data_IF_348296395347
#
_entry.id   IF_348296395347
#
_cell.length_a   1.000
_cell.length_b   1.000
_cell.length_c   1.000
_cell.angle_alpha   90.00
_cell.angle_beta   90.00
_cell.angle_gamma   90.00
#
_symmetry.space_group_name_H-M   'P 1'
#
loop_
_entity.id
_entity.type
_entity.pdbx_description
1 polymer ?
#
# COMPACT_ATOMS: atom_id res chain seq x y z
N UNK A 1 -0.89 8.07 24.77
CA UNK A 1 -0.07 7.12 24.83
C UNK A 1 1.62 6.91 25.11
N UNK A 2 1.96 8.20 24.09
CA UNK A 2 3.12 8.58 23.70
C UNK A 2 3.92 9.02 25.34
N UNK A 3 3.86 9.82 25.65
CA UNK A 3 4.05 9.87 27.44
C UNK A 3 4.63 8.79 28.19
N UNK A 4 3.59 8.09 28.19
CA UNK A 4 3.53 6.90 29.14
C UNK A 4 4.75 5.81 28.71
N UNK A 5 4.11 4.93 27.12
CA UNK A 5 5.23 4.60 26.31
C UNK A 5 7.28 4.80 26.19
N UNK A 6 6.81 6.55 26.28
CA UNK A 6 8.26 7.06 26.23
C UNK A 6 8.89 6.86 27.57
N UNK A 7 8.32 7.29 28.78
CA UNK A 7 8.84 6.61 30.13
C UNK A 7 9.00 5.28 30.43
N UNK A 8 8.29 4.75 29.81
CA UNK A 8 8.25 3.01 30.13
C UNK A 8 9.53 2.97 29.37
N UNK A 9 9.94 3.20 27.95
CA UNK A 9 10.75 2.75 27.69
C UNK A 9 12.20 3.21 28.07
N UNK A 10 12.30 4.23 28.89
CA UNK A 10 13.36 4.88 29.43
C UNK A 10 13.76 4.14 30.98
N UNK A 11 14.93 4.47 31.22
CA UNK A 11 14.98 4.20 32.53
C UNK A 11 14.55 4.71 33.62
N UNK A 12 14.24 4.81 35.36
CA UNK A 12 13.57 5.34 36.24
C UNK A 12 13.69 6.86 36.59
N UNK A 13 14.58 7.23 36.53
CA UNK A 13 14.75 8.77 36.24
C UNK A 13 13.58 9.72 35.65
N UNK A 14 12.92 9.22 34.29
CA UNK A 14 11.52 9.45 33.50
C UNK A 14 10.89 9.24 34.26
N UNK A 15 10.44 8.26 35.18
CA UNK A 15 9.30 7.91 35.38
C UNK A 15 7.68 8.68 35.68
N UNK A 16 6.56 8.91 35.25
CA UNK A 16 5.40 9.47 35.94
C UNK A 16 5.13 8.87 37.19
N UNK A 17 3.99 9.71 38.18
CA UNK A 17 3.27 9.02 39.16
C UNK A 17 3.11 7.46 38.70
N UNK A 18 2.79 6.97 39.69
CA UNK A 18 2.31 5.37 39.76
C UNK A 18 1.33 4.93 38.90
N UNK A 19 0.22 6.19 39.17
CA UNK A 19 -1.28 6.20 38.72
C UNK A 19 -0.92 6.10 37.19
N UNK A 20 -0.68 6.71 36.42
CA UNK A 20 0.01 6.31 35.36
C UNK A 20 0.18 5.39 34.92
N UNK A 21 0.77 4.29 35.30
CA UNK A 21 1.04 2.95 34.90
C UNK A 21 -0.23 1.95 35.97
N UNK A 22 -1.30 2.22 36.50
CA UNK A 22 -2.09 1.67 36.52
C UNK A 22 -2.97 0.27 35.88
N UNK A 23 -2.91 -0.46 35.23
CA UNK A 23 -3.23 -1.22 33.94
C UNK A 23 -4.84 -0.81 33.79
N UNK A 24 -5.89 -0.22 34.07
CA UNK A 24 -7.27 -0.25 33.90
C UNK A 24 -6.76 1.33 33.33
N UNK A 25 -6.03 2.32 34.02
CA UNK A 25 -5.62 3.40 33.23
C UNK A 25 -5.41 3.40 32.35
N UNK A 26 -4.38 2.54 32.01
CA UNK A 26 -3.80 2.17 30.48
C UNK A 26 -4.72 1.69 29.44
N UNK A 27 -5.35 1.25 29.76
CA UNK A 27 -5.94 0.20 28.89
C UNK A 27 -7.48 1.51 28.55
N UNK A 28 -7.44 2.25 29.40
CA UNK A 28 -8.61 3.17 28.95
C UNK A 28 -7.75 4.46 28.39
N UNK A 29 -5.96 4.54 28.27
CA UNK A 29 -5.85 5.95 27.99
C UNK A 29 -5.46 5.02 26.20
N UNK A 30 -4.77 3.47 25.87
CA UNK A 30 -4.85 3.48 24.96
C UNK A 30 -6.39 3.17 23.87
N UNK A 31 -7.42 2.98 24.31
CA UNK A 31 -8.41 2.58 23.61
C UNK A 31 -8.66 4.14 23.17
N UNK A 32 -8.94 4.81 24.12
CA UNK A 32 -9.41 6.27 23.76
C UNK A 32 -8.43 6.87 22.80
N UNK A 33 -6.58 6.58 23.01
CA UNK A 33 -6.16 7.11 21.55
C UNK A 33 -6.28 6.75 20.50
N UNK A 34 -6.58 5.11 20.72
CA UNK A 34 -6.74 3.91 19.38
C UNK A 34 -8.20 4.48 18.13
N UNK A 35 -8.88 4.79 19.58
CA UNK A 35 -10.39 4.88 18.54
C UNK A 35 -10.30 6.76 18.10
N UNK A 36 -9.65 7.73 18.91
CA UNK A 36 -9.38 8.92 18.13
C UNK A 36 -8.54 8.80 17.22
N UNK A 37 -7.74 8.23 17.01
CA UNK A 37 -6.47 8.19 16.01
C UNK A 37 -7.27 7.51 15.03
N UNK A 38 -7.44 6.13 14.62
CA UNK A 38 -7.37 5.27 14.12
C UNK A 38 -8.88 4.60 13.34
N UNK A 39 -10.05 5.09 14.26
CA UNK A 39 -11.58 4.35 14.05
C UNK A 39 -11.82 5.33 12.62
N UNK A 40 -11.59 6.60 12.25
CA UNK A 40 -11.71 6.77 10.73
C UNK A 40 -11.28 5.96 9.91
N UNK A 41 -10.69 5.39 10.12
CA UNK A 41 -9.69 4.46 8.68
C UNK A 41 -10.74 3.11 8.49
N UNK A 42 -11.45 2.61 9.69
CA UNK A 42 -12.22 1.94 10.10
C UNK A 42 -13.82 1.86 8.73
N UNK A 43 -14.30 3.35 9.26
CA UNK A 43 -15.67 4.04 9.10
C UNK A 43 -16.06 4.60 8.15
N UNK A 44 -14.80 5.32 7.36
CA UNK A 44 -15.05 5.64 5.96
C UNK A 44 -13.20 5.25 4.78
N UNK A 45 -14.51 5.27 3.47
CA UNK A 45 -13.51 5.04 2.65
C UNK A 45 -12.75 6.27 2.06
N UNK A 46 -13.28 7.50 2.47
CA UNK A 46 -12.43 8.66 2.13
C UNK A 46 -11.32 8.70 3.04
N UNK A 47 -11.75 8.35 4.65
CA UNK A 47 -10.40 8.62 5.26
C UNK A 47 -9.13 7.87 4.65
N UNK A 48 -9.76 6.93 4.55
CA UNK A 48 -8.77 5.62 4.21
C UNK A 48 -8.04 5.61 2.65
N UNK A 49 -8.79 6.67 1.82
CA UNK A 49 -8.16 7.25 0.33
C UNK A 49 -7.41 8.25 0.36
N UNK A 50 -7.49 9.38 1.50
CA UNK A 50 -7.02 10.32 1.38
C UNK A 50 -6.00 9.99 2.44
N UNK A 51 -6.07 9.57 3.18
CA UNK A 51 -4.82 8.67 4.75
C UNK A 51 -3.74 8.24 3.36
N UNK A 52 -4.10 7.11 3.80
CA UNK A 52 -3.33 5.84 3.51
C UNK A 52 -3.17 4.82 2.17
N UNK A 53 -4.54 5.53 1.16
CA UNK A 53 -4.57 5.41 -0.15
C UNK A 53 -3.56 5.16 -0.82
N UNK A 54 -2.97 6.20 -1.03
CA UNK A 54 -1.27 6.73 -2.12
C UNK A 54 -0.46 5.33 -1.89
N UNK A 55 0.05 5.59 -0.80
CA UNK A 55 0.91 4.78 0.14
C UNK A 55 0.46 2.87 -0.48
N UNK A 56 -0.68 2.25 0.35
CA UNK A 56 -1.18 1.31 -0.24
C UNK A 56 -1.53 1.13 -1.77
N UNK A 57 -1.81 1.53 -2.76
CA UNK A 57 -1.63 1.78 -3.99
C UNK A 57 -0.18 1.82 -4.64
N UNK A 58 0.64 2.38 -4.07
CA UNK A 58 2.50 2.24 -4.28
C UNK A 58 2.87 0.74 -4.39
N UNK A 59 2.29 0.15 -3.03
CA UNK A 59 3.03 -0.99 -2.79
C UNK A 59 2.30 -1.87 -3.56
N UNK A 60 0.80 -1.64 -4.19
CA UNK A 60 0.31 -2.65 -4.53
C UNK A 60 0.99 -2.83 -6.28
N UNK A 61 1.30 -1.51 -6.60
CA UNK A 61 1.19 -0.96 -8.34
C UNK A 61 3.08 -1.96 -8.61
N UNK A 62 4.03 -1.51 -7.43
CA UNK A 62 5.22 -2.19 -6.93
C UNK A 62 4.90 -3.95 -7.26
N UNK A 63 3.92 -4.13 -6.44
CA UNK A 63 3.91 -6.23 -6.44
C UNK A 63 3.61 -6.29 -8.33
N UNK A 64 2.74 -5.68 -8.94
CA UNK A 64 2.17 -5.86 -10.01
C UNK A 64 3.23 -5.62 -10.75
N UNK A 65 4.37 -4.65 -10.75
CA UNK A 65 5.48 -4.55 -11.44
C UNK A 65 6.03 -5.73 -11.31
N UNK A 66 6.16 -6.59 -10.30
CA UNK A 66 7.19 -7.24 -10.29
C UNK A 66 6.46 -8.61 -10.84
N UNK A 67 4.94 -8.76 -11.10
CA UNK A 67 4.66 -9.54 -12.38
C UNK A 67 4.78 -9.33 -13.39
N UNK A 68 4.82 -8.05 -13.85
CA UNK A 68 5.16 -8.02 -15.10
C UNK A 68 6.36 -7.75 -15.59
N UNK A 69 7.72 -7.86 -14.76
CA UNK A 69 8.99 -8.02 -14.29
C UNK A 69 9.06 -6.80 -15.19
N UNK A 70 8.84 -5.01 -15.03
CA UNK A 70 8.75 -4.05 -15.33
C UNK A 70 9.24 -3.48 -14.20
N UNK A 71 10.11 -2.02 -14.88
CA UNK A 71 10.70 -0.95 -14.31
C UNK A 71 9.89 -0.87 -12.77
N UNK A 72 8.45 -1.13 -13.04
CA UNK A 72 7.32 -0.44 -12.14
C UNK A 72 7.63 -1.39 -10.77
N UNK A 73 8.08 -1.90 -10.83
CA UNK A 73 8.57 -3.08 -9.70
C UNK A 73 8.99 -2.11 -8.26
N UNK A 74 9.64 -0.89 -9.06
CA UNK A 74 10.69 -0.02 -8.04
C UNK A 74 11.53 0.43 -8.46
N UNK A 75 12.34 -0.15 -9.71
CA UNK A 75 13.26 0.40 -10.79
C UNK A 75 13.44 1.74 -11.09
N UNK A 76 12.20 1.89 -11.35
CA UNK A 76 11.62 3.26 -12.33
C UNK A 76 12.08 4.58 -11.34
N UNK A 77 11.80 4.63 -9.89
CA UNK A 77 12.10 5.38 -9.04
C UNK A 77 13.56 5.73 -8.50
N UNK A 78 14.40 4.96 -8.98
CA UNK A 78 15.54 4.31 -8.47
C UNK A 78 16.90 4.40 -9.68
N UNK A 79 16.35 4.53 -10.92
CA UNK A 79 16.74 3.94 -12.39
C UNK A 79 17.95 5.04 -12.26
N UNK A 80 19.27 4.66 -12.58
CA UNK A 80 20.06 5.13 -13.10
C UNK A 80 20.40 5.42 -14.62
N UNK A 81 20.46 7.00 -15.34
CA UNK A 81 20.81 6.48 -16.78
C UNK A 81 21.68 5.42 -17.00
N UNK A 82 21.70 4.86 -18.35
CA UNK A 82 22.57 3.99 -18.80
C UNK A 82 22.69 2.41 -18.09
N UNK A 83 21.93 2.36 -16.46
CA UNK A 83 21.59 1.61 -15.92
C UNK A 83 20.88 0.49 -16.62
N UNK A 84 21.31 -0.95 -16.73
CA UNK A 84 19.82 -2.30 -16.82
C UNK A 84 18.82 -1.84 -15.97
N UNK A 85 17.32 -2.67 -15.75
CA UNK A 85 17.20 -2.95 -14.55
C UNK A 85 17.23 -3.80 -14.17
N UNK A 86 16.75 -3.77 -12.21
CA UNK A 86 17.32 -4.60 -11.60
C UNK A 86 16.02 -4.80 -10.95
N UNK A 87 15.43 -5.74 -10.65
CA UNK A 87 14.21 -6.26 -9.85
C UNK A 87 14.13 -5.95 -8.32
N UNK A 88 13.88 -5.12 -7.75
CA UNK A 88 13.39 -4.68 -6.74
C UNK A 88 12.85 -6.21 -5.83
N UNK A 89 14.03 -6.52 -4.70
CA UNK A 89 13.47 -7.79 -3.84
C UNK A 89 13.47 -7.67 -2.57
N UNK A 90 13.56 -6.04 -2.21
CA UNK A 90 13.31 -5.67 -0.82
C UNK A 90 13.31 -4.13 -0.59
N UNK A 91 12.35 -3.86 -0.32
CA UNK A 91 12.25 -1.92 0.16
C UNK A 91 11.83 -1.80 1.52
N UNK A 92 12.71 -0.48 2.22
CA UNK A 92 12.23 -0.42 3.65
C UNK A 92 11.94 1.21 3.89
N UNK A 93 10.60 1.36 4.08
CA UNK A 93 9.88 3.19 4.95
C UNK A 93 10.27 3.19 6.01
N UNK A 94 10.72 3.93 6.30
CA UNK A 94 10.57 4.67 7.90
C UNK A 94 9.55 4.92 8.17
N UNK A 95 8.68 5.22 8.79
CA UNK A 95 7.59 5.85 9.11
C UNK A 95 6.68 6.00 10.58
N UNK A 96 5.45 6.39 11.21
CA UNK A 96 5.64 6.42 11.79
C UNK A 96 4.28 5.27 12.67
N UNK A 97 3.92 5.44 13.71
CA UNK A 97 2.74 4.42 13.92
C UNK A 97 1.10 4.88 13.63
N UNK A 98 1.10 6.23 12.80
CA UNK A 98 -0.34 6.24 12.41
C UNK A 98 0.34 5.75 10.84
N UNK A 99 0.95 4.98 10.06
CA UNK A 99 1.38 4.84 9.44
C UNK A 99 0.78 3.61 8.84
N UNK A 100 1.75 2.52 10.75
CA UNK A 100 1.41 1.16 10.78
C UNK A 100 -0.28 1.10 11.01
N UNK A 101 -0.71 1.44 12.00
CA UNK A 101 -2.53 1.54 12.24
C UNK A 101 -3.03 1.66 10.99
N UNK A 102 -2.51 2.73 10.18
CA UNK A 102 -3.57 3.48 9.07
C UNK A 102 -3.16 2.34 8.38
N UNK A 103 -2.36 1.17 7.88
CA UNK A 103 -2.32 0.47 6.80
C UNK A 103 -3.06 -0.64 7.10
N UNK A 104 -3.01 -1.01 8.22
CA UNK A 104 -3.61 -2.34 9.34
C UNK A 104 -5.07 -2.43 9.30
N UNK A 105 -5.39 -0.52 9.63
CA UNK A 105 -6.99 -0.73 9.72
C UNK A 105 -7.77 -0.39 8.67
N UNK A 106 -7.05 0.39 7.77
CA UNK A 106 -7.95 -0.06 6.41
C UNK A 106 -7.65 -1.72 5.32
N UNK A 107 -7.06 -2.30 5.71
CA UNK A 107 -6.94 -3.54 5.82
C UNK A 107 -8.03 -4.32 6.55
N UNK A 108 -8.92 -3.75 7.64
CA UNK A 108 -9.30 -4.13 8.29
C UNK A 108 -8.70 -5.15 9.20
N UNK A 109 -7.53 -5.32 9.37
CA UNK A 109 -6.74 -6.43 10.00
C UNK A 109 -5.91 -5.58 11.31
N UNK A 110 -6.41 -4.19 12.04
CA UNK A 110 -5.91 -3.74 12.66
C UNK A 110 -7.05 -3.71 14.22
N UNK A 111 -5.99 -4.39 15.14
CA UNK A 111 -6.80 -4.70 16.66
C UNK A 111 -7.20 -3.73 17.19
N UNK A 112 -8.72 -3.40 17.66
CA UNK A 112 -8.71 -2.01 18.41
C UNK A 112 -8.87 -1.49 19.38
N UNK A 113 -7.77 -2.61 20.08
CA UNK A 113 -6.96 -2.03 21.54
C UNK A 113 -6.05 -1.29 22.44
N UNK A 114 -5.07 -2.20 21.11
CA UNK A 114 -3.56 -1.11 21.45
C UNK A 114 -2.70 -0.20 20.25
N UNK A 115 -2.17 1.12 20.49
CA UNK A 115 -0.95 1.22 20.40
C UNK A 115 0.04 0.73 19.54
N UNK A 116 0.31 1.08 18.21
CA UNK A 116 1.77 0.16 18.22
C UNK A 116 3.12 0.68 18.71
N UNK A 117 3.64 -0.07 19.40
CA UNK A 117 4.88 0.56 20.02
C UNK A 117 5.81 0.84 19.50
N UNK A 118 6.71 1.40 20.23
CA UNK A 118 8.06 1.17 19.50
C UNK A 118 8.77 0.40 18.72
N UNK A 119 9.83 0.29 17.83
CA UNK A 119 10.05 -0.57 17.12
C UNK A 119 9.28 -1.35 16.22
N UNK A 120 7.66 -0.84 15.99
CA UNK A 120 6.64 -1.95 15.48
C UNK A 120 7.04 -1.72 14.06
N UNK A 121 6.65 -2.60 13.36
CA UNK A 121 6.83 -2.75 11.76
C UNK A 121 5.90 -3.60 10.80
N UNK A 122 5.94 -3.33 9.81
CA UNK A 122 4.98 -4.45 9.11
C UNK A 122 5.55 -5.40 7.68
N UNK A 123 5.73 -5.96 7.86
CA UNK A 123 6.27 -6.67 6.68
C UNK A 123 4.67 -6.86 5.76
N UNK A 124 4.92 -6.42 4.03
CA UNK A 124 4.47 -6.96 3.48
C UNK A 124 4.91 -7.59 1.93
N UNK A 125 4.82 -9.02 2.10
CA UNK A 125 5.44 -10.12 1.42
C UNK A 125 4.65 -10.40 0.14
N UNK A 126 5.39 -10.79 -0.91
CA UNK A 126 4.42 -10.91 -1.72
C UNK A 126 5.14 -12.81 -2.48
N UNK A 127 4.50 -13.59 -2.45
CA UNK A 127 4.89 -14.54 -3.06
C UNK A 127 4.44 -15.41 -4.52
N UNK A 128 4.83 -15.94 -4.82
CA UNK A 128 4.81 -16.58 -6.13
C UNK A 128 4.84 -18.40 -6.15
N UNK A 129 3.71 -19.19 -6.23
CA UNK A 129 3.55 -20.48 -6.73
C UNK A 129 4.69 -20.79 -7.82
N UNK A 130 4.88 -21.99 -7.06
CA UNK A 130 6.41 -22.88 -7.48
C UNK A 130 5.88 -23.58 -9.02
N UNK A 131 4.84 -24.01 -9.42
CA UNK A 131 4.27 -24.29 -10.73
C UNK A 131 3.87 -22.78 -11.09
N UNK A 132 3.89 -21.53 -11.01
CA UNK A 132 4.43 -20.42 -12.22
C UNK A 132 5.50 -20.50 -12.29
N UNK A 133 6.05 -20.80 -13.71
CA UNK A 133 7.39 -20.25 -14.47
C UNK A 133 7.41 -18.86 -14.22
N UNK A 134 9.25 -19.08 -13.75
CA UNK A 134 9.81 -17.88 -13.15
C UNK A 134 10.12 -17.69 -14.88
N UNK A 135 9.55 -16.01 -14.90
CA UNK A 135 9.78 -15.32 -16.33
C UNK A 135 11.13 -14.20 -16.04
N UNK A 136 12.09 -15.26 -16.78
CA UNK A 136 13.64 -14.32 -16.37
C UNK A 136 13.35 -12.65 -16.72
N UNK A 137 13.69 -11.96 -15.56
CA UNK A 137 13.63 -10.32 -16.31
C UNK A 137 14.36 -9.96 -17.57
N UNK A 138 13.66 -9.85 -18.36
CA UNK A 138 13.85 -9.16 -19.71
C UNK A 138 14.57 -7.89 -19.57
N UNK A 139 15.83 -7.80 -19.95
CA UNK A 139 17.10 -7.11 -19.62
C UNK A 139 17.03 -6.01 -20.77
N UNK A 140 16.05 -6.17 -21.66
CA UNK A 140 15.62 -5.61 -22.69
C UNK A 140 14.42 -4.33 -21.85
N UNK A 141 14.88 -3.56 -22.11
CA UNK A 141 13.59 -2.37 -22.31
C UNK A 141 12.65 -2.08 -23.46
N UNK A 142 11.32 -1.85 -22.76
CA UNK A 142 10.19 -1.86 -23.45
C UNK A 142 10.35 -0.62 -24.55
N UNK A 143 10.72 -0.65 -25.42
CA UNK A 143 10.37 0.36 -26.72
C UNK A 143 9.52 1.01 -26.77
N UNK A 144 8.52 1.70 -26.94
CA UNK A 144 7.31 2.38 -27.20
C UNK A 144 7.69 2.08 -29.05
N UNK A 145 7.00 2.14 -29.60
CA UNK A 145 6.50 2.03 -30.67
C UNK A 145 6.85 3.14 -31.24
N UNK A 146 8.00 4.14 -32.00
CA UNK A 146 8.13 4.70 -32.29
C UNK A 146 7.29 5.08 -33.86
N UNK A 147 6.36 6.77 -33.30
CA UNK A 147 5.70 7.24 -34.55
C UNK A 147 6.29 7.07 -35.50
N UNK A 148 5.72 6.23 -36.62
CA UNK A 148 6.06 6.91 -37.96
C UNK A 148 5.40 7.84 -38.76
N UNK A 149 6.51 8.45 -39.33
CA UNK A 149 5.90 10.00 -39.77
C UNK A 149 5.62 11.32 -38.84
N UNK A 150 6.88 12.33 -39.59
CA UNK A 150 6.40 13.46 -38.69
C UNK A 150 8.08 14.47 -39.50
N UNK A 151 7.69 15.04 -40.70
CA UNK A 151 8.45 15.88 -41.22
C UNK A 151 9.49 17.19 -40.26
N UNK A 152 10.96 17.13 -41.07
CA UNK A 152 11.71 17.93 -40.81
C UNK A 152 11.62 19.57 -40.17
N UNK A 153 10.28 20.21 -40.04
CA UNK A 153 9.88 21.10 -39.81
C UNK A 153 9.88 21.39 -38.35
N UNK A 154 9.59 20.17 -37.66
CA UNK A 154 9.74 19.98 -36.23
C UNK A 154 10.98 20.04 -35.51
N UNK A 155 12.29 20.20 -35.54
CA UNK A 155 13.29 20.29 -35.58
C UNK A 155 14.05 21.71 -34.94
N UNK A 156 13.10 22.80 -35.30
CA UNK A 156 13.70 24.38 -35.07
C UNK A 156 12.66 24.68 -33.78
N UNK A 157 11.63 23.87 -33.59
CA UNK A 157 10.83 24.50 -31.92
C UNK A 157 11.20 23.12 -31.03
N UNK A 158 11.59 22.58 -30.93
CA UNK A 158 12.01 21.59 -29.82
C UNK A 158 12.91 21.65 -29.25
N UNK A 159 12.82 23.36 -28.02
CA UNK A 159 13.88 23.28 -26.88
C UNK A 159 13.08 22.31 -25.78
N UNK A 160 13.36 20.84 -25.61
CA UNK A 160 13.49 19.83 -24.73
C UNK A 160 12.96 18.54 -25.06
N UNK A 161 14.25 17.68 -24.74
CA UNK A 161 14.00 16.24 -24.79
C UNK A 161 12.57 15.85 -24.54
N UNK A 162 11.38 15.36 -25.34
CA UNK A 162 10.57 14.88 -24.99
C UNK A 162 11.20 13.62 -24.48
N UNK A 163 11.39 12.69 -23.63
CA UNK A 163 11.30 11.26 -23.17
C UNK A 163 11.51 10.68 -21.65
N UNK A 164 11.63 11.92 -20.87
CA UNK A 164 10.96 11.50 -19.94
C UNK A 164 9.95 11.91 -19.25
N UNK A 165 8.87 10.77 -18.51
CA UNK A 165 8.05 10.86 -18.47
C UNK A 165 7.94 11.78 -17.03
N UNK A 166 6.57 12.88 -17.15
CA UNK A 166 6.64 13.97 -16.01
C UNK A 166 6.80 13.42 -14.83
N UNK A 167 7.54 14.46 -13.83
CA UNK A 167 7.55 14.26 -12.56
C UNK A 167 6.60 13.86 -11.59
N UNK A 168 6.25 12.75 -11.30
CA UNK A 168 4.57 12.29 -10.60
C UNK A 168 3.85 11.63 -11.21
N UNK A 169 4.45 11.31 -12.64
CA UNK A 169 3.49 10.26 -14.02
C UNK A 169 4.12 8.80 -13.16
N UNK A 170 3.02 7.98 -13.19
CA UNK A 170 2.79 6.31 -12.79
C UNK A 170 3.63 5.58 -13.69
N UNK A 171 4.43 4.80 -13.16
CA UNK A 171 4.78 4.13 -14.31
C UNK A 171 3.69 2.93 -15.26
N UNK A 172 4.52 3.08 -16.15
CA UNK A 172 3.68 2.28 -17.53
C UNK A 172 3.42 0.55 -16.88
N UNK A 173 2.29 0.04 -16.83
CA UNK A 173 2.04 -1.19 -16.74
C UNK A 173 0.56 -0.94 -16.29
N UNK A 174 0.19 -2.38 -15.36
CA UNK A 174 -1.68 -2.33 -14.92
C UNK A 174 -1.65 -2.38 -13.63
N UNK A 175 -0.22 -1.97 -13.21
CA UNK A 175 -0.15 -1.64 -11.55
C UNK A 175 -1.02 -0.72 -10.83
N UNK A 176 -1.53 0.65 -11.47
CA UNK A 176 -2.49 1.71 -11.13
C UNK A 176 -3.80 1.09 -11.68
N UNK A 177 -3.56 0.57 -13.04
CA UNK A 177 -4.88 0.15 -13.14
C UNK A 177 -6.15 -0.43 -12.02
N UNK A 178 -7.20 -0.14 -12.11
CA UNK A 178 -8.54 -0.49 -11.06
C UNK A 178 -8.67 -1.85 -11.55
N UNK A 179 -9.23 -3.16 -10.49
CA UNK A 179 -9.55 -4.49 -10.68
C UNK A 179 -10.67 -4.08 -11.51
N UNK A 180 -11.89 -3.50 -11.46
CA UNK A 180 -13.05 -3.79 -12.79
C UNK A 180 -12.50 -3.30 -13.68
N UNK A 181 -11.44 -2.57 -14.06
CA UNK A 181 -10.53 -1.96 -15.14
C UNK A 181 -9.87 -3.42 -16.58
N UNK A 182 -9.48 -4.19 -15.50
CA UNK A 182 -8.25 -5.36 -16.14
C UNK A 182 -9.10 -6.02 -16.59
N UNK A 183 -8.78 -6.22 -18.34
CA UNK A 183 -8.94 -7.43 -19.63
C UNK A 183 -8.62 -8.70 -18.50
N UNK A 184 -9.43 -9.64 -18.66
CA UNK A 184 -9.04 -11.10 -18.14
C UNK A 184 -7.47 -11.41 -18.31
N UNK A 185 -7.00 -11.45 -19.46
CA UNK A 185 -5.84 -12.04 -19.95
C UNK A 185 -4.61 -11.23 -18.79
N UNK A 186 -5.29 -9.80 -18.67
CA UNK A 186 -4.31 -8.80 -17.43
C UNK A 186 -4.74 -9.27 -15.94
N UNK A 187 -5.69 -10.13 -15.63
CA UNK A 187 -6.02 -10.45 -14.37
C UNK A 187 -5.26 -12.10 -14.26
N UNK A 188 -5.61 -13.30 -14.77
CA UNK A 188 -5.37 -14.03 -15.29
C UNK A 188 -3.01 -13.91 -14.94
N UNK A 189 -3.02 -12.81 -15.66
CA UNK A 189 -1.34 -12.50 -14.89
C UNK A 189 -0.82 -12.32 -13.62
N UNK A 190 -1.75 -11.93 -13.03
CA UNK A 190 -1.68 -12.39 -11.07
C UNK A 190 -2.19 -13.30 -10.86
N UNK A 191 -2.45 -14.24 -11.30
CA UNK A 191 -2.87 -16.01 -10.63
C UNK A 191 -1.10 -16.34 -9.88
N UNK A 192 -1.61 -17.31 -9.10
CA UNK A 192 -0.24 -17.89 -8.42
C UNK A 192 0.37 -16.99 -8.04
N UNK A 193 -0.07 -15.83 -7.74
CA UNK A 193 0.63 -15.07 -6.93
C UNK A 193 -0.23 -14.40 -5.63
N UNK A 194 0.78 -14.14 -4.66
CA UNK A 194 0.21 -14.22 -2.84
C UNK A 194 0.50 -13.35 -2.25
N UNK A 195 -0.49 -12.72 -1.60
CA UNK A 195 0.12 -11.39 -0.30
C UNK A 195 0.26 -11.86 0.96
N UNK A 196 0.57 -11.69 1.60
CA UNK A 196 0.96 -12.02 3.02
C UNK A 196 1.39 -10.92 4.12
N UNK A 197 0.42 -10.18 4.88
CA UNK A 197 0.91 -9.54 6.26
C UNK A 197 1.13 -9.73 7.41
N UNK A 198 2.56 -9.06 7.87
CA UNK A 198 2.79 -9.59 9.50
C UNK A 198 2.74 -8.46 9.87
N UNK A 199 2.50 -8.18 11.04
CA UNK A 199 2.29 -7.30 12.29
C UNK A 199 3.14 -7.86 13.46
N UNK A 200 4.51 -6.84 13.36
CA UNK A 200 5.72 -7.40 14.68
C UNK A 200 5.80 -9.37 14.63
N UNK A 201 5.81 -9.31 13.45
CA UNK A 201 6.09 -10.53 12.72
C UNK A 201 4.95 -12.01 13.20
N UNK A 202 4.30 -11.17 13.27
CA UNK A 202 2.66 -12.25 13.57
C UNK A 202 1.74 -12.03 12.20
N UNK A 203 1.62 -13.80 11.34
CA UNK A 203 0.62 -13.19 10.46
C UNK A 203 -1.22 -12.28 10.57
N UNK A 204 -1.08 -11.64 10.12
CA UNK A 204 -2.90 -10.83 10.12
C UNK A 204 -3.70 -10.96 8.98
N UNK A 205 -4.68 -11.74 8.92
CA UNK A 205 -5.81 -11.82 8.05
C UNK A 205 -6.48 -10.75 7.66
N UNK A 206 -6.39 -10.60 6.13
CA UNK A 206 -7.52 -9.47 6.10
C UNK A 206 -8.49 -10.09 5.80
N UNK A 207 -9.94 -9.61 6.18
CA UNK A 207 -11.29 -10.25 5.78
C UNK A 207 -11.48 -10.31 4.33
N UNK A 208 -11.54 -9.61 3.53
CA UNK A 208 -12.05 -10.09 2.51
C UNK A 208 -11.33 -11.03 2.07
N UNK A 209 -10.03 -11.21 2.00
CA UNK A 209 -9.27 -12.35 1.90
C UNK A 209 -9.92 -13.91 1.91
N UNK A 210 -10.52 -13.76 2.66
CA UNK A 210 -11.09 -15.03 3.96
C UNK A 210 -12.42 -16.12 2.51
N UNK A 211 -12.71 -15.37 1.57
CA UNK A 211 -13.49 -15.94 0.95
C UNK A 211 -12.81 -17.06 0.11
N UNK A 212 -13.31 -18.43 -0.37
CA UNK A 212 -12.90 -19.30 -1.39
C UNK A 212 -12.48 -18.49 -2.56
N UNK A 213 -11.43 -19.20 -3.00
CA UNK A 213 -10.77 -18.41 -4.16
C UNK A 213 -10.31 -16.95 -4.01
N UNK A 214 -9.84 -16.08 -2.82
CA UNK A 214 -9.25 -15.30 -2.59
C UNK A 214 -8.02 -15.19 -1.89
N UNK A 215 -7.43 -16.70 -1.11
CA UNK A 215 -6.72 -17.10 -0.07
C UNK A 215 -5.83 -18.54 -0.96
N UNK A 216 -4.77 -18.21 -0.41
CA UNK A 216 -4.25 -19.83 -0.65
C UNK A 216 -4.78 -20.84 -0.22
N UNK A 217 -4.84 -22.06 -0.60
CA UNK A 217 -5.48 -23.61 0.22
C UNK A 217 -5.48 -23.69 1.21
N UNK A 218 -5.75 -23.68 1.99
CA UNK A 218 -5.78 -24.17 3.69
C UNK A 218 -5.19 -23.29 4.50
N UNK A 219 -4.89 -21.86 4.26
CA UNK A 219 -3.92 -20.86 4.76
C UNK A 219 -4.77 -19.49 4.39
N UNK A 220 -5.97 -19.11 4.96
CA UNK A 220 -6.42 -17.46 5.01
C UNK A 220 -5.77 -16.40 5.42
N UNK A 221 -4.28 -16.87 5.73
CA UNK A 221 -3.00 -15.48 5.80
C UNK A 221 -2.37 -15.26 4.29
N UNK A 222 -2.36 -15.84 3.51
CA UNK A 222 -2.27 -15.64 1.99
C UNK A 222 -3.72 -15.34 1.96
N UNK A 223 -3.53 -13.70 1.14
CA UNK A 223 -4.06 -13.41 0.24
C UNK A 223 -3.54 -13.90 -0.97
N UNK A 224 -4.78 -13.82 -2.46
CA UNK A 224 -4.46 -13.94 -3.68
C UNK A 224 -3.78 -12.37 -4.08
N UNK A 225 -3.12 -12.41 -4.66
CA UNK A 225 -2.00 -10.95 -5.29
C UNK A 225 -4.07 -9.96 -6.26
N UNK A 226 -4.59 -10.63 -7.19
CA UNK A 226 -5.82 -10.03 -7.20
C UNK A 226 -6.90 -9.73 -6.46
N UNK A 227 -7.21 -10.45 -5.35
CA UNK A 227 -8.39 -9.99 -3.73
C UNK A 227 -7.40 -9.23 -3.34
N UNK A 228 -5.94 -8.80 -3.01
CA UNK A 228 -5.55 -8.11 -2.34
C UNK A 228 -5.72 -6.27 -3.13
N UNK A 229 -5.66 -6.48 -4.38
CA UNK A 229 -5.37 -5.79 -5.27
C UNK A 229 -7.11 -5.21 -5.26
N UNK A 230 -7.90 -6.05 -4.94
CA UNK A 230 -9.00 -5.34 -5.33
C UNK A 230 -9.62 -4.75 -4.09
N UNK A 231 -9.10 -5.36 -2.97
CA UNK A 231 -9.58 -4.32 -2.11
C UNK A 231 -8.90 -3.19 -1.78
N UNK A 232 -7.39 -3.17 -2.00
CA UNK A 232 -6.39 -1.57 -1.87
C UNK A 232 -7.20 -0.66 -3.14
N UNK A 233 -7.72 -1.23 -4.45
CA UNK A 233 -7.90 -0.63 -5.38
C UNK A 233 -9.15 0.77 -4.85
N UNK A 234 -10.24 0.22 -4.07
CA UNK A 234 -11.18 0.55 -3.41
C UNK A 234 -10.86 1.95 -2.65
N UNK A 235 -9.36 2.00 -2.17
CA UNK A 235 -9.29 3.08 -1.57
C UNK A 235 -7.89 3.67 -1.77
N UNK A 236 -7.43 3.26 -3.27
CA UNK A 236 -6.11 3.78 -3.85
C UNK A 236 -7.02 5.18 -4.72
N UNK A 237 -6.46 6.73 -4.26
CA UNK A 237 -7.12 7.90 -5.17
C UNK A 237 -6.16 7.89 -6.47
N UNK A 238 -7.68 8.29 -7.20
CA UNK A 238 -7.53 8.63 -8.94
C UNK A 238 -6.49 9.99 -8.80
N UNK A 239 -6.99 10.75 -8.11
CA UNK A 239 -6.19 12.15 -8.27
C UNK A 239 -6.44 12.51 -6.91
N UNK A 240 -5.55 12.26 -6.21
CA UNK A 240 -5.12 12.54 -4.30
C UNK A 240 -5.62 14.50 -4.12
N UNK A 241 -5.10 15.12 -5.21
CA UNK A 241 -5.17 16.61 -5.48
C UNK A 241 -6.65 17.15 -5.84
N UNK A 242 -7.56 16.34 -5.85
CA UNK A 242 -8.44 16.71 -6.62
C UNK A 242 -9.83 16.27 -5.24
N UNK A 243 -9.30 15.08 -5.13
CA UNK A 243 -10.09 14.19 -3.91
C UNK A 243 -10.14 15.00 -2.42
N UNK A 244 -8.81 15.85 -2.36
CA UNK A 244 -8.39 16.40 -1.08
C UNK A 244 -9.41 17.28 -1.12
N UNK A 245 -9.94 18.04 -2.12
CA UNK A 245 -10.46 19.05 -2.38
C UNK A 245 -12.32 18.90 -2.39
N UNK A 246 -12.30 17.49 -2.57
CA UNK A 246 -13.90 17.57 -2.84
C UNK A 246 -14.57 17.18 -0.80
N UNK A 247 -16.10 17.36 -0.78
CA UNK A 247 -16.24 16.98 0.38
C UNK A 247 -16.45 18.08 1.48
N UNK A 248 -15.93 19.11 1.35
CA UNK A 248 -15.42 19.96 2.20
C UNK A 248 -16.49 20.48 3.38
N UNK A 249 -17.83 20.64 2.53
CA UNK A 249 -19.11 21.21 3.39
C UNK A 249 -19.97 19.99 3.42
N UNK A 250 -19.38 18.55 3.31
CA UNK A 250 -20.16 17.16 3.54
C UNK A 250 -20.21 16.87 5.04
N UNK A 251 -21.01 15.72 5.64
CA UNK A 251 -20.27 15.23 6.74
C UNK A 251 -19.54 14.45 6.85
N UNK A 252 -18.86 14.06 8.04
CA UNK A 252 -17.62 13.96 8.11
C UNK A 252 -17.61 12.38 8.64
N UNK A 253 -18.90 11.55 8.93
CA UNK A 253 -19.28 10.72 9.36
C UNK A 253 -20.13 9.69 7.46
N UNK A 254 -19.93 8.81 6.65
CA UNK A 254 -20.59 8.53 5.88
C UNK A 254 -21.96 8.20 6.37
N UNK A 255 -23.22 8.44 5.50
CA UNK A 255 -24.35 7.89 5.16
C UNK A 255 -24.45 6.21 5.67
N UNK A 256 -23.66 6.08 4.68
CA UNK A 256 -23.98 4.23 5.11
C UNK A 256 -22.14 3.79 5.65
N UNK A 257 -22.58 2.91 6.27
CA UNK A 257 -21.36 1.62 6.76
C UNK A 257 -20.16 1.77 5.69
N UNK A 258 -19.17 1.95 5.82
CA UNK A 258 -18.30 1.84 4.24
C UNK A 258 -17.02 1.00 5.04
N UNK A 259 -17.39 -0.56 5.56
CA UNK A 259 -16.44 -1.25 6.71
C UNK A 259 -14.70 -1.57 5.57
N UNK A 260 -13.99 -1.45 6.72
CA UNK A 260 -12.75 -1.56 5.85
C UNK A 260 -12.14 -3.39 5.48
N UNK A 261 -11.16 -3.72 4.58
CA UNK A 261 -10.71 -4.65 4.67
C UNK A 261 -11.69 -5.47 3.53
N UNK A 262 -12.45 -5.02 2.77
CA UNK A 262 -13.45 -5.46 1.60
C UNK A 262 -12.97 -5.36 0.43
#
# INVERSE_FOLDING_TARGET
MDTINATRAHGPQTKLPSEFYDPKAIAIIERIGVEEWYSGYTESQEYRTLGIGGLMGDVVARMVGSVEHSPADGDYEIKQPGAAPRPIRFGMSGCHDTTLAGVLASLGAFGPDKWPPFTSHIAIEMFRDARVPAIETSTELPVAPAPKNGSWFSSWFSFGQANAPPPGAAPLGIGRKTTPELTEAERDMLDGYYVRLRYNDEPVTVPGCKAPGNHLEGDESFCTLTAFKSIVDKYTPVSWRDQCRMNANAPTFPAKPEPAGY
#
